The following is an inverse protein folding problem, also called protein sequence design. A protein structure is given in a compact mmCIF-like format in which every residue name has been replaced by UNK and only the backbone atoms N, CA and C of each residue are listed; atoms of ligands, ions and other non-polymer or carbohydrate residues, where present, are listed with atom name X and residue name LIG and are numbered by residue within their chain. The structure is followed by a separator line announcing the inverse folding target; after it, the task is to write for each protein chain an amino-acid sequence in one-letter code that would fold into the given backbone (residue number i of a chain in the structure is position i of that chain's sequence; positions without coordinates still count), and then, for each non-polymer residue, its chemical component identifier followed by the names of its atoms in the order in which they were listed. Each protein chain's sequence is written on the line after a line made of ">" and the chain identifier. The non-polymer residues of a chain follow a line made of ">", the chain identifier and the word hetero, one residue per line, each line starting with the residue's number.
data_IF_238778351148
#
_entry.id   IF_238778351148
#
_cell.length_a   1.000
_cell.length_b   1.000
_cell.length_c   1.000
_cell.angle_alpha   90.00
_cell.angle_beta   90.00
_cell.angle_gamma   90.00
#
_symmetry.space_group_name_H-M   'P 1'
#
loop_
_entity.id
_entity.type
_entity.pdbx_description
1 polymer ?
#
# COMPACT_ATOMS: atom_id res chain seq x y z
N UNK A 1 16.56 32.18 -10.38
CA UNK A 1 16.59 32.27 -9.17
C UNK A 1 17.01 30.99 -8.78
N UNK A 2 18.57 31.85 -8.22
CA UNK A 2 19.55 30.55 -7.40
C UNK A 2 19.43 30.87 -6.21
N UNK A 3 19.20 29.58 -5.08
CA UNK A 3 18.98 29.62 -3.67
C UNK A 3 20.26 29.22 -3.08
N UNK A 4 20.96 30.54 -2.26
CA UNK A 4 22.18 30.41 -1.47
C UNK A 4 21.97 29.64 -0.31
N UNK A 5 22.15 29.22 0.38
CA UNK A 5 22.10 27.91 1.24
C UNK A 5 23.03 29.12 2.34
N UNK A 6 22.35 29.59 3.09
CA UNK A 6 23.43 30.60 4.61
C UNK A 6 23.33 29.64 5.35
N UNK A 7 24.33 29.22 5.84
CA UNK A 7 24.38 27.79 7.15
C UNK A 7 23.72 28.11 8.31
N UNK A 8 23.20 27.28 8.73
CA UNK A 8 23.14 27.35 10.16
C UNK A 8 23.33 25.58 10.65
N UNK A 9 24.01 26.53 11.83
CA UNK A 9 24.71 25.16 12.39
C UNK A 9 23.85 24.74 13.82
N UNK A 10 24.39 23.54 13.58
CA UNK A 10 23.21 22.55 14.35
C UNK A 10 23.44 22.58 15.76
N UNK A 11 22.38 23.12 17.02
CA UNK A 11 23.26 23.03 18.21
C UNK A 11 23.65 21.60 18.84
N UNK A 12 24.44 20.93 19.34
CA UNK A 12 25.13 19.81 20.43
C UNK A 12 24.19 19.71 21.18
N UNK A 13 23.07 18.50 21.16
CA UNK A 13 22.94 18.03 22.56
C UNK A 13 23.79 17.93 22.94
N UNK A 14 24.13 18.10 24.34
CA UNK A 14 24.52 17.53 25.87
C UNK A 14 23.56 17.45 26.81
N UNK A 15 22.94 16.34 26.98
CA UNK A 15 22.38 16.60 28.53
C UNK A 15 22.36 14.43 28.88
N UNK A 16 23.76 14.12 29.79
CA UNK A 16 23.67 14.43 31.10
C UNK A 16 22.72 12.93 31.86
N UNK A 17 23.19 12.11 31.86
CA UNK A 17 22.91 11.03 32.70
C UNK A 17 22.27 11.29 34.07
N UNK A 18 21.60 10.76 34.83
CA UNK A 18 20.72 10.84 36.06
C UNK A 18 20.54 9.22 36.42
N UNK A 19 21.55 9.15 37.53
CA UNK A 19 21.22 7.63 37.72
C UNK A 19 20.84 7.39 39.33
N UNK A 20 19.34 6.89 39.01
CA UNK A 20 18.67 6.37 40.66
C UNK A 20 17.88 4.50 40.26
N UNK A 21 18.37 3.46 40.13
CA UNK A 21 17.71 2.95 41.50
C UNK A 21 16.62 2.27 41.67
N UNK A 22 16.60 1.26 40.79
CA UNK A 22 15.67 0.45 41.42
C UNK A 22 16.04 -1.33 41.27
N UNK A 23 16.18 -2.64 42.56
CA UNK A 23 16.47 -3.84 42.12
C UNK A 23 15.26 -4.33 41.77
N UNK A 24 15.02 -5.17 40.85
CA UNK A 24 14.55 -6.02 40.33
C UNK A 24 14.69 -7.31 39.87
N UNK A 25 15.25 -8.42 40.32
CA UNK A 25 15.89 -9.89 39.98
C UNK A 25 14.55 -10.65 39.88
N UNK A 26 14.39 -10.97 38.72
CA UNK A 26 13.93 -11.60 37.96
C UNK A 26 14.46 -12.85 36.89
N UNK A 27 15.09 -13.88 37.16
CA UNK A 27 15.17 -15.28 36.78
C UNK A 27 14.96 -15.30 35.25
N UNK A 28 15.95 -15.77 34.17
CA UNK A 28 16.26 -16.29 32.64
C UNK A 28 15.01 -16.92 32.48
N UNK A 29 14.48 -16.74 30.93
CA UNK A 29 14.49 -18.36 30.61
C UNK A 29 15.04 -18.28 29.51
N UNK A 30 15.57 -19.24 28.59
CA UNK A 30 16.59 -20.02 27.89
C UNK A 30 15.91 -19.41 26.42
N UNK A 31 16.56 -18.90 25.76
CA UNK A 31 16.72 -19.28 24.75
C UNK A 31 15.49 -19.30 23.21
N UNK A 32 16.14 -18.25 22.56
CA UNK A 32 15.86 -18.11 21.05
C UNK A 32 17.04 -17.29 20.61
N UNK A 33 17.86 -17.98 20.16
CA UNK A 33 19.22 -17.44 19.10
C UNK A 33 18.48 -17.55 17.66
N UNK A 34 17.53 -16.19 17.76
CA UNK A 34 17.18 -16.14 16.48
C UNK A 34 18.49 -15.20 15.73
N UNK A 35 18.71 -16.44 14.72
CA UNK A 35 20.01 -15.93 14.12
C UNK A 35 19.63 -14.47 13.34
N UNK A 36 20.60 -13.62 13.43
CA UNK A 36 20.37 -12.37 13.14
C UNK A 36 21.10 -12.38 11.55
N UNK A 37 19.36 -12.72 10.71
CA UNK A 37 18.74 -12.68 9.33
C UNK A 37 19.70 -11.24 9.16
N UNK A 38 21.15 -11.50 8.86
CA UNK A 38 21.64 -10.14 7.73
C UNK A 38 21.13 -9.86 6.61
N UNK A 39 19.81 -9.22 6.94
CA UNK A 39 19.10 -8.83 5.76
C UNK A 39 20.36 -7.23 5.82
N UNK A 40 20.91 -7.68 4.64
CA UNK A 40 22.22 -7.00 4.03
C UNK A 40 21.12 -5.49 3.77
N UNK A 41 21.01 -4.42 4.87
CA UNK A 41 19.67 -2.91 4.81
C UNK A 41 20.17 -2.16 3.48
N UNK A 42 19.61 -2.42 2.34
CA UNK A 42 20.41 -1.48 1.42
C UNK A 42 19.69 0.11 1.90
N UNK A 43 20.19 1.10 2.41
CA UNK A 43 19.69 1.74 2.83
C UNK A 43 19.40 2.73 1.19
N UNK A 44 18.05 2.88 0.48
CA UNK A 44 18.17 3.60 -0.51
C UNK A 44 17.50 5.42 -0.38
N UNK A 45 18.26 5.95 -0.67
CA UNK A 45 18.07 7.35 -0.72
C UNK A 45 16.91 7.92 -1.81
N UNK A 46 15.47 8.04 -1.06
CA UNK A 46 14.50 8.70 -2.17
C UNK A 46 14.35 10.22 -1.71
N UNK A 47 13.92 11.33 -2.71
CA UNK A 47 13.53 12.48 -2.50
C UNK A 47 12.20 12.22 -3.36
N UNK A 48 11.24 12.95 -2.11
CA UNK A 48 9.43 13.16 -2.43
C UNK A 48 9.13 14.81 -2.77
N UNK A 49 8.45 15.26 -3.66
CA UNK A 49 8.03 16.21 -3.38
C UNK A 49 6.86 16.25 -2.07
N UNK A 50 6.58 16.76 -1.63
CA UNK A 50 5.74 17.29 -0.79
C UNK A 50 5.15 18.60 -0.46
N UNK A 51 3.85 19.04 -0.74
CA UNK A 51 2.76 20.16 -0.41
C UNK A 51 3.79 20.92 1.02
N UNK A 52 3.99 22.18 1.24
CA UNK A 52 4.62 23.23 2.57
C UNK A 52 3.76 22.70 3.49
N UNK A 53 2.29 22.55 3.59
CA UNK A 53 1.40 22.54 4.64
C UNK A 53 1.45 20.79 5.38
N UNK A 54 1.07 20.04 3.85
CA UNK A 54 1.43 18.43 4.65
C UNK A 54 2.96 18.59 5.24
N UNK A 55 4.18 18.83 5.12
CA UNK A 55 5.61 18.66 5.79
C UNK A 55 5.20 19.44 7.03
N UNK A 56 4.64 20.56 7.14
CA UNK A 56 4.25 21.31 8.58
C UNK A 56 3.27 20.33 9.39
N UNK A 57 2.22 19.79 8.87
CA UNK A 57 1.87 18.64 9.66
C UNK A 57 2.09 16.99 10.00
N UNK A 58 3.30 16.68 8.86
CA UNK A 58 4.46 15.75 9.27
C UNK A 58 5.30 16.18 10.34
N UNK A 59 5.71 17.30 10.24
CA UNK A 59 6.63 17.36 11.28
C UNK A 59 6.11 17.71 13.27
N UNK A 60 4.96 18.38 12.90
CA UNK A 60 4.07 18.49 14.03
C UNK A 60 4.18 17.30 14.47
N UNK A 61 3.32 16.35 13.98
CA UNK A 61 3.26 14.96 14.17
C UNK A 61 4.34 14.23 14.52
N UNK A 62 5.34 14.18 13.93
CA UNK A 62 6.72 13.72 14.29
C UNK A 62 6.93 13.93 16.09
N UNK A 63 7.48 15.24 15.98
CA UNK A 63 7.50 15.94 17.40
C UNK A 63 6.50 15.36 18.37
N UNK A 64 5.44 15.16 18.30
CA UNK A 64 4.33 14.70 19.24
C UNK A 64 4.33 13.61 19.20
N UNK A 65 4.57 12.80 18.54
CA UNK A 65 5.24 11.10 18.75
C UNK A 65 6.31 10.62 19.13
N UNK A 66 7.45 11.74 19.75
CA UNK A 66 9.06 10.92 19.93
C UNK A 66 9.29 10.78 18.86
N UNK A 67 8.77 11.32 17.46
CA UNK A 67 9.51 10.25 16.03
C UNK A 67 10.80 11.40 15.49
N UNK A 68 11.49 10.87 14.59
CA UNK A 68 11.89 11.42 13.57
C UNK A 68 10.72 11.47 12.23
N UNK A 69 10.91 12.43 11.45
CA UNK A 69 9.80 12.46 10.39
C UNK A 69 10.21 11.46 9.41
N UNK A 70 11.36 11.16 8.95
CA UNK A 70 11.97 9.61 8.16
C UNK A 70 11.24 8.45 9.14
N UNK A 71 11.20 8.53 10.32
CA UNK A 71 10.53 7.04 10.75
C UNK A 71 8.54 7.20 10.62
N UNK A 72 8.81 8.47 11.04
CA UNK A 72 7.16 8.39 10.23
C UNK A 72 6.46 8.38 9.16
N UNK A 73 7.14 9.36 8.29
CA UNK A 73 7.43 8.69 6.72
C UNK A 73 7.34 6.87 6.35
N UNK A 74 8.08 6.56 7.29
CA UNK A 74 8.95 4.86 6.99
C UNK A 74 6.89 4.30 7.56
N UNK A 75 6.92 4.55 8.72
CA UNK A 75 5.16 3.75 8.97
C UNK A 75 4.43 4.46 8.29
N UNK A 76 3.89 5.48 7.39
CA UNK A 76 2.48 5.50 7.08
C UNK A 76 3.34 4.91 5.98
N UNK A 77 4.48 4.60 5.37
CA UNK A 77 4.74 4.07 3.75
C UNK A 77 4.26 2.57 4.04
N UNK A 78 5.02 1.56 4.77
CA UNK A 78 4.48 0.35 5.94
C UNK A 78 2.94 0.31 5.98
N UNK A 79 2.04 1.56 6.54
CA UNK A 79 1.10 0.82 6.90
C UNK A 79 -0.08 1.26 5.61
N UNK A 80 0.42 2.37 4.86
CA UNK A 80 0.20 1.93 2.85
C UNK A 80 -0.40 1.13 2.22
N UNK A 81 1.32 0.64 2.33
CA UNK A 81 1.18 -0.88 1.51
C UNK A 81 0.38 -1.86 1.94
N UNK A 82 0.31 -2.10 3.56
CA UNK A 82 -0.49 -2.92 4.17
C UNK A 82 -1.69 -3.10 3.95
N UNK A 83 -2.27 -1.61 4.03
CA UNK A 83 -3.35 -1.31 3.97
C UNK A 83 -4.22 -2.09 2.46
N UNK A 84 -4.89 -2.88 2.11
CA UNK A 84 -5.60 -3.10 0.85
C UNK A 84 -6.41 -1.84 0.95
N UNK A 85 -6.18 -1.56 -0.97
CA UNK A 85 -6.53 -0.38 -1.32
C UNK A 85 -8.25 -0.41 -0.79
N UNK A 86 -8.98 0.37 -0.38
CA UNK A 86 -10.13 0.87 0.25
C UNK A 86 -11.00 0.89 -1.49
N UNK A 87 -10.10 0.72 -2.52
CA UNK A 87 -10.87 1.04 -3.79
C UNK A 87 -11.33 -0.91 -4.04
N UNK A 88 -10.24 -2.28 -3.30
CA UNK A 88 -10.58 -3.38 -2.77
C UNK A 88 -12.34 -3.76 -2.44
N UNK A 89 -12.17 -2.59 -1.84
CA UNK A 89 -13.88 -3.21 -0.95
C UNK A 89 -15.40 -2.47 -1.93
N UNK A 90 -15.17 -1.67 -2.90
CA UNK A 90 -15.93 -1.87 -3.83
C UNK A 90 -15.75 -3.26 -5.01
N UNK A 91 -14.44 -3.72 -5.39
CA UNK A 91 -13.98 -4.51 -6.00
C UNK A 91 -13.59 -5.79 -5.37
N UNK A 92 -13.58 -5.70 -4.06
CA UNK A 92 -14.22 -7.34 -3.29
C UNK A 92 -15.29 -7.77 -4.22
N UNK A 93 -14.99 -8.41 -5.41
CA UNK A 93 -16.04 -9.24 -6.27
C UNK A 93 -17.67 -9.99 -5.79
N UNK A 94 -18.48 -8.53 -5.40
CA UNK A 94 -19.46 -9.03 -4.93
C UNK A 94 -19.66 -10.71 -4.74
N UNK A 95 -19.59 -10.82 -3.32
CA UNK A 95 -19.94 -12.54 -2.75
C UNK A 95 -20.73 -12.63 -3.17
N UNK A 96 -21.48 -13.41 -4.42
CA UNK A 96 -22.89 -13.94 -4.76
C UNK A 96 -22.77 -15.39 -4.11
N UNK A 97 -23.75 -15.77 -3.97
CA UNK A 97 -23.60 -17.15 -3.64
C UNK A 97 -23.68 -18.07 -4.92
N UNK A 98 -22.67 -19.12 -5.03
CA UNK A 98 -22.04 -19.71 -5.82
C UNK A 98 -23.55 -20.26 -6.81
N UNK A 99 -23.47 -20.16 -8.19
CA UNK A 99 -24.77 -20.44 -9.28
C UNK A 99 -25.45 -21.59 -8.29
N UNK A 100 -26.34 -21.95 -8.41
CA UNK A 100 -27.18 -23.02 -8.01
C UNK A 100 -27.10 -23.68 -9.50
N UNK A 101 -27.30 -25.18 -9.21
CA UNK A 101 -27.43 -25.87 -10.43
C UNK A 101 -29.35 -25.80 -10.53
N UNK A 102 -29.77 -24.77 -11.58
CA UNK A 102 -31.23 -25.27 -11.68
C UNK A 102 -31.36 -26.25 -12.75
N UNK A 103 -32.22 -27.17 -12.21
CA UNK A 103 -32.83 -28.71 -12.93
C UNK A 103 -33.56 -27.70 -14.18
N UNK A 104 -33.22 -28.68 -15.17
CA UNK A 104 -33.85 -28.11 -16.77
C UNK A 104 -34.96 -27.52 -16.60
N UNK A 105 -35.91 -26.80 -16.60
CA UNK A 105 -37.24 -25.69 -17.11
C UNK A 105 -38.17 -26.78 -17.83
N UNK A 106 -37.90 -27.38 -18.61
CA UNK A 106 -37.98 -28.28 -19.83
C UNK A 106 -38.53 -27.47 -21.02
N UNK A 107 -38.02 -25.88 -20.97
CA UNK A 107 -37.45 -25.10 -21.98
C UNK A 107 -36.61 -25.39 -23.22
N UNK A 108 -36.81 -25.62 -23.99
CA UNK A 108 -35.21 -26.06 -24.91
C UNK A 108 -35.29 -24.23 -25.06
N UNK A 109 -33.60 -24.91 -24.91
CA UNK A 109 -33.00 -23.16 -25.38
C UNK A 109 -32.13 -23.51 -26.77
N UNK A 110 -33.04 -22.92 -27.59
CA UNK A 110 -32.76 -22.49 -29.08
C UNK A 110 -31.25 -22.47 -29.16
N UNK A 111 -30.51 -23.73 -29.54
CA UNK A 111 -29.17 -23.64 -30.04
C UNK A 111 -28.87 -23.12 -31.24
N UNK A 112 -28.55 -22.09 -31.66
CA UNK A 112 -27.89 -21.98 -32.67
C UNK A 112 -26.76 -22.34 -33.56
N UNK A 113 -26.89 -22.30 -34.86
CA UNK A 113 -25.77 -23.40 -35.86
C UNK A 113 -24.38 -22.79 -35.64
N UNK A 114 -23.87 -23.29 -35.58
CA UNK A 114 -22.13 -22.92 -35.47
C UNK A 114 -21.75 -21.80 -36.54
N UNK A 115 -22.57 -22.44 -38.15
CA UNK A 115 -21.95 -20.80 -38.59
C UNK A 115 -22.95 -20.07 -38.10
N UNK A 116 -23.85 -20.09 -37.88
CA UNK A 116 -24.81 -18.93 -37.63
C UNK A 116 -24.33 -18.20 -36.22
N UNK A 117 -23.59 -19.00 -35.49
CA UNK A 117 -22.40 -18.31 -34.50
C UNK A 117 -21.70 -17.49 -35.09
N UNK A 118 -20.31 -17.82 -36.14
CA UNK A 118 -19.75 -17.82 -36.87
C UNK A 118 -19.85 -15.99 -37.27
N UNK A 119 -21.18 -16.14 -38.02
CA UNK A 119 -21.61 -15.07 -38.70
C UNK A 119 -21.77 -13.49 -37.58
N UNK A 120 -22.64 -14.03 -36.08
CA UNK A 120 -23.00 -13.00 -35.33
C UNK A 120 -21.55 -12.68 -34.53
N UNK A 121 -20.55 -13.64 -34.43
CA UNK A 121 -18.67 -13.30 -33.42
C UNK A 121 -18.75 -11.88 -34.71
N UNK A 122 -18.48 -12.11 -36.00
CA UNK A 122 -17.98 -11.25 -37.42
C UNK A 122 -18.92 -9.80 -37.15
N UNK A 123 -19.82 -9.57 -36.91
CA UNK A 123 -20.67 -8.46 -37.09
C UNK A 123 -20.46 -7.68 -35.64
N UNK A 124 -19.91 -8.46 -34.39
CA UNK A 124 -19.95 -7.98 -32.92
C UNK A 124 -18.58 -7.03 -33.32
N UNK A 125 -17.57 -7.93 -33.71
CA UNK A 125 -16.37 -7.46 -34.21
C UNK A 125 -16.40 -5.88 -35.14
N UNK A 126 -16.77 -6.03 -36.22
CA UNK A 126 -17.05 -5.20 -37.24
C UNK A 126 -17.77 -3.66 -36.63
N UNK A 127 -18.73 -4.08 -35.34
CA UNK A 127 -19.30 -2.64 -34.52
C UNK A 127 -18.58 -2.41 -33.62
N UNK A 128 -17.22 -2.91 -32.85
CA UNK A 128 -16.75 -2.85 -32.03
C UNK A 128 -15.27 -2.31 -32.90
N UNK A 129 -15.03 -2.70 -34.27
CA UNK A 129 -14.25 -1.85 -34.33
C UNK A 129 -15.07 -0.11 -35.38
N UNK A 130 -15.98 -0.33 -36.02
CA UNK A 130 -16.43 1.07 -36.17
C UNK A 130 -16.50 2.66 -34.93
N UNK A 131 -16.95 1.83 -33.22
CA UNK A 131 -16.70 2.43 -32.50
C UNK A 131 -15.32 3.32 -31.97
N UNK A 132 -14.28 2.42 -32.24
CA UNK A 132 -12.82 2.40 -31.99
C UNK A 132 -12.34 3.38 -33.26
N UNK A 133 -13.15 3.86 -34.30
CA UNK A 133 -11.83 4.89 -35.32
C UNK A 133 -12.41 5.64 -35.27
N UNK A 134 -13.70 6.52 -34.43
CA UNK A 134 -13.74 7.71 -33.96
C UNK A 134 -13.49 8.66 -32.78
N UNK A 135 -12.86 8.21 -32.23
CA UNK A 135 -12.25 9.03 -31.18
C UNK A 135 -10.73 9.68 -31.50
#
# INVERSE_FOLDING_TARGET
>A
MRWCWAGRRWPAWRGRSGRAGSKGSCSSPRGVDRAADGHEYVFVRTTIALPDELYRALRARAALSGMTVRELIQRFVEQGLRQPSVSSAQDRGRRQPPPVIILPTGTPIAAISWPEVRRLEEQEDEQKHARSVGG
#
